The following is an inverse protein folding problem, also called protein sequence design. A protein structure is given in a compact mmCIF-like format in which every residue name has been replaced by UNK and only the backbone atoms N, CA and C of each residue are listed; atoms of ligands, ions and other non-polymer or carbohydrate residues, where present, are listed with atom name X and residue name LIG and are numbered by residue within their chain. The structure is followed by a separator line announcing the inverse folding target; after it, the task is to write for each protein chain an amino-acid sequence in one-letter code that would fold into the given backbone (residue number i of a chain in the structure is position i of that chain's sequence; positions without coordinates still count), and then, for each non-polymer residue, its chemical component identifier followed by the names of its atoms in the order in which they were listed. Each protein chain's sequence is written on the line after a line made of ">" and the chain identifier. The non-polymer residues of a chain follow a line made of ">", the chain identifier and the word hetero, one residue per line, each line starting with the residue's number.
data_IF_440858571900
#
_entry.id   IF_440858571900
#
_cell.length_a   1.000
_cell.length_b   1.000
_cell.length_c   1.000
_cell.angle_alpha   90.00
_cell.angle_beta   90.00
_cell.angle_gamma   90.00
#
_symmetry.space_group_name_H-M   'P 1'
#
loop_
_entity.id
_entity.type
_entity.pdbx_description
1 polymer ?
2 polymer ?
3 non-polymer ?
4 water ?
#
# COMPACT_ATOMS: atom_id res chain seq x y z
N UNK A 2 4.58 -21.59 -14.97
CA UNK A 2 3.72 -21.03 -13.89
C UNK A 2 4.29 -19.72 -13.36
N UNK A 3 5.06 -19.02 -14.20
CA UNK A 3 5.65 -17.75 -13.81
C UNK A 3 5.15 -16.66 -14.75
N UNK A 4 4.41 -15.70 -14.20
CA UNK A 4 3.85 -14.60 -15.00
C UNK A 4 4.64 -13.31 -14.83
N UNK A 5 5.10 -12.77 -15.94
CA UNK A 5 5.88 -11.53 -15.92
C UNK A 5 5.15 -10.39 -16.60
N UNK A 6 5.06 -9.26 -15.91
CA UNK A 6 4.41 -8.08 -16.44
C UNK A 6 5.39 -6.91 -16.49
N UNK A 7 5.50 -6.30 -17.67
CA UNK A 7 6.38 -5.15 -17.86
C UNK A 7 5.73 -4.20 -18.87
N UNK A 8 5.89 -2.88 -18.66
CA UNK A 8 6.64 -2.30 -17.54
C UNK A 8 5.87 -2.47 -16.23
N UNK A 9 6.56 -2.28 -15.11
CA UNK A 9 5.94 -2.39 -13.80
C UNK A 9 5.02 -1.19 -13.62
N UNK A 10 5.31 -0.13 -14.36
CA UNK A 10 4.53 1.10 -14.30
C UNK A 10 4.50 1.77 -15.67
N UNK A 11 3.38 2.41 -16.00
CA UNK A 11 3.27 3.12 -17.26
C UNK A 11 2.50 4.43 -17.04
N UNK A 12 2.96 5.50 -17.66
CA UNK A 12 2.30 6.79 -17.52
C UNK A 12 1.53 7.12 -18.78
N UNK A 13 0.31 7.63 -18.60
CA UNK A 13 -0.55 7.98 -19.72
C UNK A 13 -1.47 9.13 -19.36
N UNK A 14 -2.16 9.66 -20.37
CA UNK A 14 -3.09 10.76 -20.16
C UNK A 14 -4.47 10.31 -20.60
N UNK A 15 -5.51 10.92 -20.04
CA UNK A 15 -6.87 10.57 -20.43
C UNK A 15 -6.94 10.72 -21.94
N UNK A 16 -7.65 9.80 -22.59
CA UNK A 16 -7.77 9.85 -24.03
C UNK A 16 -6.73 8.98 -24.74
N UNK A 17 -5.62 8.70 -24.06
CA UNK A 17 -4.55 7.88 -24.62
C UNK A 17 -4.98 6.43 -24.84
N UNK A 18 -4.22 5.75 -25.71
CA UNK A 18 -4.42 4.34 -26.00
C UNK A 18 -3.27 3.69 -25.23
N UNK A 19 -3.60 2.84 -24.26
CA UNK A 19 -2.57 2.19 -23.44
C UNK A 19 -2.54 0.68 -23.63
N UNK A 20 -1.34 0.12 -23.69
CA UNK A 20 -1.17 -1.32 -23.86
C UNK A 20 -0.15 -1.87 -22.87
N UNK A 21 -0.55 -2.90 -22.12
CA UNK A 21 0.35 -3.53 -21.17
C UNK A 21 0.51 -4.99 -21.53
N UNK A 22 1.65 -5.56 -21.17
CA UNK A 22 1.95 -6.94 -21.53
C UNK A 22 2.14 -7.91 -20.37
N UNK A 23 2.04 -9.18 -20.70
CA UNK A 23 2.18 -10.25 -19.72
C UNK A 23 2.74 -11.45 -20.46
N UNK A 24 3.72 -12.12 -19.86
CA UNK A 24 4.32 -13.28 -20.49
C UNK A 24 4.41 -14.45 -19.53
N UNK A 25 3.96 -15.61 -19.97
CA UNK A 25 4.02 -16.81 -19.15
C UNK A 25 5.32 -17.53 -19.46
N UNK A 26 5.84 -18.26 -18.48
CA UNK A 26 7.09 -18.99 -18.66
C UNK A 26 6.83 -20.27 -19.45
N UNK A 27 5.55 -20.61 -19.58
CA UNK A 27 5.13 -21.80 -20.30
C UNK A 27 3.96 -21.47 -21.22
N UNK A 28 3.58 -22.41 -22.07
CA UNK A 28 2.46 -22.22 -22.99
C UNK A 28 1.16 -22.50 -22.25
N UNK A 29 0.32 -21.48 -22.11
CA UNK A 29 -0.95 -21.65 -21.42
C UNK A 29 -2.17 -21.47 -22.32
N UNK A 30 -1.98 -21.65 -23.63
CA UNK A 30 -3.09 -21.50 -24.57
C UNK A 30 -3.72 -20.13 -24.32
N UNK A 31 -5.03 -20.10 -24.08
CA UNK A 31 -5.70 -18.83 -23.82
C UNK A 31 -6.33 -18.82 -22.41
N UNK A 32 -5.74 -19.58 -21.49
CA UNK A 32 -6.23 -19.61 -20.11
C UNK A 32 -5.58 -18.44 -19.39
N UNK A 33 -6.02 -17.23 -19.71
CA UNK A 33 -5.44 -16.03 -19.12
C UNK A 33 -6.53 -15.02 -18.79
N UNK A 34 -6.45 -14.42 -17.60
CA UNK A 34 -7.42 -13.44 -17.17
C UNK A 34 -6.73 -12.14 -16.77
N UNK A 35 -7.44 -11.03 -16.89
CA UNK A 35 -6.91 -9.73 -16.52
C UNK A 35 -7.80 -9.09 -15.46
N UNK A 36 -7.16 -8.50 -14.45
CA UNK A 36 -7.90 -7.85 -13.38
C UNK A 36 -7.46 -6.42 -13.20
N UNK A 37 -8.34 -5.63 -12.59
CA UNK A 37 -8.06 -4.24 -12.30
C UNK A 37 -8.20 -4.09 -10.79
N UNK A 38 -7.34 -3.26 -10.19
CA UNK A 38 -7.43 -3.03 -8.76
C UNK A 38 -6.99 -1.62 -8.40
N UNK A 39 -7.74 -1.01 -7.51
CA UNK A 39 -7.45 0.33 -7.02
C UNK A 39 -7.20 0.20 -5.51
N UNK A 40 -6.42 1.12 -4.94
CA UNK A 40 -6.10 1.08 -3.50
C UNK A 40 -7.31 0.87 -2.59
N UNK A 41 -7.16 -0.03 -1.62
CA UNK A 41 -8.22 -0.30 -0.66
C UNK A 41 -9.44 -1.03 -1.19
N UNK A 42 -9.38 -1.52 -2.41
CA UNK A 42 -10.50 -2.23 -3.01
C UNK A 42 -10.08 -3.61 -3.49
N UNK A 43 -11.05 -4.50 -3.62
CA UNK A 43 -10.80 -5.86 -4.09
C UNK A 43 -10.62 -5.81 -5.61
N UNK A 44 -9.92 -6.80 -6.19
CA UNK A 44 -9.70 -6.83 -7.64
C UNK A 44 -11.03 -6.97 -8.37
N UNK A 45 -11.04 -6.60 -9.65
CA UNK A 45 -12.23 -6.69 -10.49
C UNK A 45 -11.87 -7.36 -11.82
N UNK A 46 -12.62 -8.41 -12.19
CA UNK A 46 -12.35 -9.11 -13.44
C UNK A 46 -12.69 -8.24 -14.64
N UNK A 47 -11.75 -8.17 -15.59
CA UNK A 47 -11.93 -7.38 -16.80
C UNK A 47 -12.07 -8.26 -18.04
N UNK A 48 -11.18 -9.24 -18.15
CA UNK A 48 -11.13 -10.14 -19.30
C UNK A 48 -10.78 -11.56 -18.86
N UNK A 49 -11.40 -12.53 -19.53
CA UNK A 49 -11.11 -13.94 -19.25
C UNK A 49 -10.92 -14.64 -20.59
N UNK A 50 -10.29 -15.80 -20.58
CA UNK A 50 -10.02 -16.54 -21.81
C UNK A 50 -9.17 -15.67 -22.76
N UNK A 51 -8.32 -14.83 -22.17
CA UNK A 51 -7.41 -13.95 -22.92
C UNK A 51 -8.02 -12.78 -23.69
N UNK A 52 -9.21 -12.96 -24.26
CA UNK A 52 -9.79 -11.87 -25.04
C UNK A 52 -11.27 -11.62 -24.83
N UNK A 53 -11.91 -12.40 -23.97
CA UNK A 53 -13.33 -12.20 -23.75
C UNK A 53 -13.59 -11.15 -22.68
N UNK A 54 -14.25 -10.07 -23.09
CA UNK A 54 -14.59 -8.97 -22.21
C UNK A 54 -15.67 -9.38 -21.22
N UNK A 55 -15.43 -9.12 -19.93
CA UNK A 55 -16.39 -9.45 -18.90
C UNK A 55 -17.63 -8.57 -19.07
N UNK A 56 -18.80 -9.15 -18.84
CA UNK A 56 -20.06 -8.42 -18.98
C UNK A 56 -20.05 -7.19 -18.08
N UNK A 57 -20.42 -6.04 -18.65
CA UNK A 57 -20.46 -4.82 -17.87
C UNK A 57 -19.21 -3.96 -17.99
N UNK A 58 -18.10 -4.55 -18.44
CA UNK A 58 -16.85 -3.81 -18.59
C UNK A 58 -16.88 -3.04 -19.90
N UNK A 59 -16.45 -1.76 -19.87
CA UNK A 59 -16.42 -0.91 -21.07
C UNK A 59 -15.70 -1.56 -22.24
N UNK A 60 -16.23 -1.36 -23.45
CA UNK A 60 -15.65 -1.94 -24.65
C UNK A 60 -14.30 -1.32 -24.99
N UNK A 61 -13.91 -0.27 -24.29
CA UNK A 61 -12.61 0.34 -24.55
C UNK A 61 -11.51 -0.62 -24.10
N UNK A 62 -11.88 -1.63 -23.31
CA UNK A 62 -10.91 -2.62 -22.85
C UNK A 62 -10.91 -3.80 -23.83
N UNK A 63 -9.72 -4.32 -24.13
CA UNK A 63 -9.60 -5.47 -25.02
C UNK A 63 -8.36 -6.26 -24.62
N UNK A 64 -8.32 -7.53 -25.01
CA UNK A 64 -7.17 -8.35 -24.69
C UNK A 64 -6.88 -9.29 -25.84
N UNK A 65 -5.61 -9.66 -26.01
CA UNK A 65 -5.26 -10.58 -27.08
C UNK A 65 -4.02 -11.38 -26.71
N UNK A 66 -3.73 -12.39 -27.53
CA UNK A 66 -2.57 -13.22 -27.28
C UNK A 66 -2.93 -14.66 -27.00
N UNK A 67 -1.92 -15.52 -27.09
CA UNK A 67 -2.09 -16.94 -26.86
C UNK A 67 -0.68 -17.51 -26.68
N UNK A 68 -0.59 -18.69 -26.08
CA UNK A 68 0.71 -19.30 -25.86
C UNK A 68 1.37 -18.74 -24.62
N UNK A 69 2.34 -17.84 -24.80
CA UNK A 69 3.04 -17.24 -23.67
C UNK A 69 2.99 -15.71 -23.65
N UNK A 70 2.63 -15.11 -24.79
CA UNK A 70 2.57 -13.65 -24.85
C UNK A 70 1.15 -13.11 -24.91
N UNK A 71 0.84 -12.18 -24.00
CA UNK A 71 -0.48 -11.58 -23.93
C UNK A 71 -0.42 -10.07 -23.71
N UNK A 72 -1.54 -9.40 -23.97
CA UNK A 72 -1.60 -7.96 -23.80
C UNK A 72 -3.01 -7.50 -23.49
N UNK A 73 -3.09 -6.38 -22.78
CA UNK A 73 -4.35 -5.76 -22.43
C UNK A 73 -4.22 -4.36 -23.02
N UNK A 74 -5.27 -3.87 -23.66
CA UNK A 74 -5.23 -2.54 -24.24
C UNK A 74 -6.44 -1.71 -23.81
N UNK A 75 -6.20 -0.45 -23.49
CA UNK A 75 -7.28 0.46 -23.11
C UNK A 75 -7.27 1.55 -24.19
N UNK A 76 -8.26 1.53 -25.07
CA UNK A 76 -8.34 2.48 -26.19
C UNK A 76 -8.27 3.97 -25.88
N UNK A 77 -9.28 4.46 -25.16
CA UNK A 77 -9.31 5.87 -24.81
C UNK A 77 -9.39 5.98 -23.29
N UNK A 78 -8.23 5.96 -22.67
CA UNK A 78 -8.11 6.02 -21.22
C UNK A 78 -9.02 7.05 -20.54
N UNK A 79 -9.78 6.60 -19.55
CA UNK A 79 -10.67 7.48 -18.80
C UNK A 79 -10.08 7.65 -17.41
N UNK A 80 -10.42 8.76 -16.73
CA UNK A 80 -9.88 8.99 -15.38
C UNK A 80 -10.07 7.81 -14.42
N UNK A 81 -11.15 7.06 -14.60
CA UNK A 81 -11.41 5.91 -13.74
C UNK A 81 -10.53 4.70 -14.09
N UNK A 82 -9.74 4.81 -15.15
CA UNK A 82 -8.88 3.71 -15.56
C UNK A 82 -7.49 3.70 -14.93
N UNK A 83 -7.10 4.78 -14.26
CA UNK A 83 -5.79 4.81 -13.61
C UNK A 83 -5.91 3.86 -12.43
N UNK A 84 -5.12 2.79 -12.47
CA UNK A 84 -5.16 1.77 -11.43
C UNK A 84 -4.07 0.75 -11.71
N UNK A 85 -4.09 -0.35 -10.96
CA UNK A 85 -3.11 -1.41 -11.18
C UNK A 85 -3.80 -2.57 -11.88
N UNK A 86 -3.10 -3.19 -12.83
CA UNK A 86 -3.66 -4.30 -13.59
C UNK A 86 -2.84 -5.57 -13.42
N UNK A 87 -3.53 -6.69 -13.25
CA UNK A 87 -2.84 -7.97 -13.07
C UNK A 87 -3.32 -9.00 -14.08
N UNK A 88 -2.39 -9.82 -14.57
CA UNK A 88 -2.78 -10.90 -15.46
C UNK A 88 -2.71 -12.12 -14.57
N UNK A 89 -3.39 -13.19 -14.96
CA UNK A 89 -3.39 -14.40 -14.17
C UNK A 89 -3.57 -15.63 -15.02
N UNK A 90 -2.70 -16.61 -14.77
CA UNK A 90 -2.78 -17.88 -15.47
C UNK A 90 -4.01 -18.57 -14.91
N UNK A 91 -4.86 -19.08 -15.80
CA UNK A 91 -6.08 -19.77 -15.37
C UNK A 91 -5.99 -21.26 -15.74
N UNK A 92 -4.92 -21.63 -16.43
CA UNK A 92 -4.68 -23.00 -16.87
C UNK A 92 -4.55 -23.87 -15.63
N UNK A 93 -3.33 -24.34 -15.37
CA UNK A 93 -3.08 -25.14 -14.17
C UNK A 93 -2.83 -24.02 -13.16
N UNK A 94 -2.76 -24.33 -11.87
CA UNK A 94 -2.52 -23.28 -10.89
C UNK A 94 -3.39 -22.06 -11.19
N UNK A 95 -2.98 -20.93 -10.63
CA UNK A 95 -3.66 -19.65 -10.81
C UNK A 95 -2.65 -18.57 -10.44
N UNK A 96 -1.48 -18.63 -11.05
CA UNK A 96 -0.42 -17.68 -10.79
C UNK A 96 -0.72 -16.27 -11.30
N UNK A 97 -0.60 -15.28 -10.44
CA UNK A 97 -0.83 -13.88 -10.83
C UNK A 97 0.47 -13.26 -11.31
N UNK A 98 0.35 -12.33 -12.25
CA UNK A 98 1.53 -11.61 -12.72
C UNK A 98 1.83 -10.60 -11.62
N UNK A 99 2.96 -9.91 -11.71
CA UNK A 99 3.33 -8.96 -10.68
C UNK A 99 2.54 -7.66 -10.67
N UNK A 100 1.78 -7.41 -11.72
CA UNK A 100 1.01 -6.18 -11.77
C UNK A 100 1.71 -5.04 -12.47
N UNK A 101 0.91 -4.20 -13.10
CA UNK A 101 1.41 -3.03 -13.81
C UNK A 101 0.49 -1.87 -13.45
N UNK A 102 1.06 -0.82 -12.90
CA UNK A 102 0.28 0.34 -12.53
C UNK A 102 0.21 1.36 -13.66
N UNK A 103 -0.99 1.85 -13.94
CA UNK A 103 -1.15 2.87 -14.97
C UNK A 103 -1.30 4.17 -14.21
N UNK A 104 -0.31 5.04 -14.33
CA UNK A 104 -0.32 6.32 -13.63
C UNK A 104 -0.54 7.50 -14.58
N UNK A 105 -0.79 8.67 -14.01
CA UNK A 105 -1.03 9.88 -14.77
C UNK A 105 0.27 10.53 -15.22
N UNK A 106 0.39 10.76 -16.53
CA UNK A 106 1.59 11.38 -17.05
C UNK A 106 1.58 12.89 -16.83
N UNK A 107 2.76 13.45 -16.58
CA UNK A 107 2.92 14.89 -16.39
C UNK A 107 4.39 15.20 -16.56
N UNK A 108 4.74 16.47 -16.54
CA UNK A 108 6.12 16.87 -16.71
C UNK A 108 6.96 16.55 -15.48
N UNK A 109 8.25 16.36 -15.71
CA UNK A 109 9.19 16.07 -14.64
C UNK A 109 9.21 17.25 -13.68
N UNK A 110 9.17 16.95 -12.38
CA UNK A 110 9.19 17.98 -11.37
C UNK A 110 10.10 17.57 -10.23
N UNK A 111 11.08 18.40 -9.91
CA UNK A 111 12.02 18.10 -8.84
C UNK A 111 11.29 18.30 -7.51
N UNK A 112 11.69 17.56 -6.47
CA UNK A 112 11.03 17.72 -5.17
C UNK A 112 11.51 18.89 -4.35
N UNK A 113 10.62 19.43 -3.52
CA UNK A 113 10.97 20.49 -2.59
C UNK A 113 11.37 19.63 -1.39
N UNK A 114 12.49 19.93 -0.77
CA UNK A 114 12.98 19.12 0.37
C UNK A 114 12.97 19.86 1.71
N UNK A 115 12.42 19.22 2.73
CA UNK A 115 12.36 19.80 4.06
C UNK A 115 12.84 18.78 5.10
N UNK A 116 13.44 19.26 6.18
CA UNK A 116 13.91 18.37 7.23
C UNK A 116 13.35 18.81 8.58
N UNK A 117 12.97 17.84 9.41
CA UNK A 117 12.40 18.12 10.71
C UNK A 117 13.18 17.41 11.82
N UNK A 118 13.76 18.18 12.75
CA UNK A 118 14.51 17.53 13.82
C UNK A 118 13.53 16.85 14.79
N UNK A 119 14.04 15.97 15.67
CA UNK A 119 13.15 15.31 16.62
C UNK A 119 12.59 16.31 17.62
N UNK A 120 11.39 16.07 18.12
CA UNK A 120 10.79 16.97 19.10
C UNK A 120 11.35 16.70 20.50
N UNK A 121 11.29 17.70 21.36
CA UNK A 121 11.78 17.53 22.72
C UNK A 121 10.96 16.43 23.39
N UNK A 122 9.68 16.39 23.06
CA UNK A 122 8.75 15.40 23.60
C UNK A 122 9.28 13.99 23.42
N UNK A 123 9.58 13.63 22.18
CA UNK A 123 10.07 12.30 21.88
C UNK A 123 11.42 12.01 22.52
N UNK A 124 12.32 12.98 22.50
CA UNK A 124 13.63 12.78 23.09
C UNK A 124 13.50 12.36 24.56
N UNK A 125 12.55 12.95 25.27
CA UNK A 125 12.32 12.59 26.67
C UNK A 125 12.06 11.10 26.82
N UNK A 126 11.45 10.50 25.81
CA UNK A 126 11.14 9.07 25.85
C UNK A 126 12.34 8.21 25.46
N UNK A 127 13.48 8.86 25.17
CA UNK A 127 14.67 8.10 24.82
C UNK A 127 14.92 7.73 23.37
N UNK A 128 14.13 8.29 22.45
CA UNK A 128 14.31 7.98 21.04
C UNK A 128 14.28 9.27 20.23
N UNK A 129 14.98 9.29 19.11
CA UNK A 129 15.02 10.48 18.26
C UNK A 129 14.71 10.12 16.81
N UNK A 130 13.61 10.66 16.28
CA UNK A 130 13.26 10.41 14.89
C UNK A 130 13.44 11.67 14.08
N UNK A 131 14.26 11.61 13.04
CA UNK A 131 14.49 12.75 12.17
C UNK A 131 13.70 12.47 10.90
N UNK A 132 12.96 13.46 10.42
CA UNK A 132 12.13 13.28 9.25
C UNK A 132 12.52 14.17 8.08
N UNK A 133 12.57 13.57 6.89
CA UNK A 133 12.92 14.30 5.68
C UNK A 133 11.72 14.20 4.75
N UNK A 134 11.29 15.33 4.21
CA UNK A 134 10.14 15.34 3.32
C UNK A 134 10.51 15.80 1.91
N UNK A 135 10.07 15.02 0.92
CA UNK A 135 10.29 15.35 -0.49
C UNK A 135 8.87 15.62 -0.97
N UNK A 136 8.57 16.88 -1.24
CA UNK A 136 7.23 17.26 -1.63
C UNK A 136 6.98 17.56 -3.11
N UNK A 137 5.87 17.04 -3.61
CA UNK A 137 5.41 17.23 -4.98
C UNK A 137 6.42 17.08 -6.11
N UNK A 138 6.89 15.87 -6.31
CA UNK A 138 7.85 15.59 -7.38
C UNK A 138 7.29 14.56 -8.35
N UNK A 139 7.97 14.42 -9.49
CA UNK A 139 7.56 13.47 -10.52
C UNK A 139 8.71 13.26 -11.48
N UNK A 140 8.97 12.01 -11.90
CA UNK A 140 8.25 10.79 -11.52
C UNK A 140 8.53 10.29 -10.10
N UNK A 141 7.95 9.14 -9.79
CA UNK A 141 8.04 8.50 -8.48
C UNK A 141 9.43 8.14 -7.95
N UNK A 142 10.34 7.74 -8.84
CA UNK A 142 11.67 7.34 -8.40
C UNK A 142 12.48 8.47 -7.78
N UNK A 143 12.91 8.25 -6.55
CA UNK A 143 13.71 9.23 -5.82
C UNK A 143 14.61 8.47 -4.86
N UNK A 144 15.70 9.10 -4.45
CA UNK A 144 16.62 8.47 -3.53
C UNK A 144 16.92 9.41 -2.37
N UNK A 145 16.84 8.87 -1.16
CA UNK A 145 17.14 9.65 0.03
C UNK A 145 18.30 9.00 0.74
N UNK A 146 19.32 9.81 1.05
CA UNK A 146 20.49 9.31 1.76
C UNK A 146 20.64 10.12 3.03
N UNK A 147 20.58 9.44 4.17
CA UNK A 147 20.75 10.10 5.45
C UNK A 147 22.23 10.13 5.84
N UNK A 148 22.68 11.25 6.35
CA UNK A 148 24.06 11.39 6.78
C UNK A 148 24.12 12.06 8.14
N UNK A 149 24.90 11.48 9.03
CA UNK A 149 25.06 11.99 10.39
C UNK A 149 26.55 12.25 10.55
N UNK A 150 26.91 13.51 10.76
CA UNK A 150 28.31 13.91 10.86
C UNK A 150 29.06 13.33 9.66
N UNK A 151 28.40 13.42 8.51
CA UNK A 151 28.92 12.94 7.23
C UNK A 151 29.02 11.43 7.04
N UNK A 152 28.48 10.66 7.99
CA UNK A 152 28.51 9.20 7.86
C UNK A 152 27.18 8.77 7.25
N UNK A 153 27.24 8.07 6.14
CA UNK A 153 26.03 7.60 5.48
C UNK A 153 25.33 6.57 6.35
N UNK A 154 24.05 6.77 6.62
CA UNK A 154 23.28 5.86 7.44
C UNK A 154 22.55 4.87 6.55
N UNK A 155 22.55 3.60 6.94
CA UNK A 155 21.84 2.59 6.16
C UNK A 155 21.25 1.56 7.11
N UNK A 156 20.00 1.20 6.88
CA UNK A 156 19.33 0.22 7.71
C UNK A 156 18.58 0.77 8.92
N UNK A 157 18.75 2.06 9.20
CA UNK A 157 18.06 2.66 10.34
C UNK A 157 17.06 3.75 9.95
N UNK A 158 16.55 3.66 8.73
CA UNK A 158 15.55 4.60 8.25
C UNK A 158 14.52 3.84 7.43
N UNK A 159 13.33 4.41 7.29
CA UNK A 159 12.27 3.81 6.51
C UNK A 159 11.54 4.94 5.80
N UNK A 160 10.98 4.65 4.63
CA UNK A 160 10.27 5.66 3.87
C UNK A 160 9.01 5.10 3.21
N UNK A 161 8.13 6.00 2.78
CA UNK A 161 6.92 5.62 2.09
C UNK A 161 6.53 6.78 1.17
N UNK A 162 5.78 6.45 0.14
CA UNK A 162 5.37 7.42 -0.88
C UNK A 162 3.86 7.46 -1.01
N UNK A 163 3.32 8.66 -1.21
CA UNK A 163 1.87 8.80 -1.37
C UNK A 163 1.47 8.36 -2.76
N UNK A 164 0.16 8.30 -2.98
CA UNK A 164 -0.40 7.95 -4.30
C UNK A 164 -0.33 9.28 -5.03
N UNK A 165 -0.43 9.27 -6.36
CA UNK A 165 -0.37 10.53 -7.12
C UNK A 165 -1.37 11.55 -6.60
N UNK A 166 -0.93 12.79 -6.46
CA UNK A 166 -1.77 13.87 -5.99
C UNK A 166 -2.96 14.06 -6.95
N UNK A 167 -4.13 14.32 -6.38
CA UNK A 167 -5.36 14.47 -7.15
C UNK A 167 -5.42 15.69 -8.07
N UNK A 168 -4.74 16.77 -7.68
CA UNK A 168 -4.76 18.01 -8.47
C UNK A 168 -3.52 18.26 -9.34
N UNK A 169 -2.33 17.84 -8.89
CA UNK A 169 -1.12 18.06 -9.67
C UNK A 169 -0.40 16.80 -10.15
N UNK A 170 -0.96 15.64 -9.84
CA UNK A 170 -0.39 14.37 -10.25
C UNK A 170 1.04 14.10 -9.79
N UNK A 171 1.47 14.75 -8.72
CA UNK A 171 2.82 14.53 -8.22
C UNK A 171 2.81 13.53 -7.08
N UNK A 172 4.01 13.16 -6.63
CA UNK A 172 4.17 12.25 -5.52
C UNK A 172 4.89 13.02 -4.42
N UNK A 173 4.83 12.49 -3.20
CA UNK A 173 5.55 13.07 -2.09
C UNK A 173 6.12 11.87 -1.36
N UNK A 174 7.24 12.09 -0.70
CA UNK A 174 7.91 11.01 0.02
C UNK A 174 8.33 11.46 1.41
N UNK A 175 8.14 10.58 2.39
CA UNK A 175 8.51 10.85 3.76
C UNK A 175 9.49 9.78 4.23
N UNK A 176 10.62 10.20 4.77
CA UNK A 176 11.61 9.25 5.27
C UNK A 176 11.93 9.57 6.73
N UNK A 177 12.00 8.54 7.57
CA UNK A 177 12.30 8.74 8.99
C UNK A 177 13.58 8.02 9.40
N UNK A 178 14.53 8.76 9.97
CA UNK A 178 15.77 8.19 10.47
C UNK A 178 15.54 8.09 11.99
N UNK A 179 15.75 6.90 12.55
CA UNK A 179 15.54 6.75 14.00
C UNK A 179 16.80 6.30 14.72
N UNK A 180 17.13 7.03 15.78
CA UNK A 180 18.31 6.74 16.61
C UNK A 180 17.91 6.80 18.08
N UNK A 181 18.69 6.13 18.93
CA UNK A 181 18.41 6.19 20.35
C UNK A 181 18.75 7.63 20.74
N UNK A 182 18.21 8.11 21.86
CA UNK A 182 18.50 9.46 22.32
C UNK A 182 20.01 9.60 22.52
N UNK A 183 20.62 8.58 23.09
CA UNK A 183 22.06 8.59 23.35
C UNK A 183 22.87 8.79 22.07
N UNK A 184 22.53 8.06 21.02
CA UNK A 184 23.25 8.19 19.76
C UNK A 184 23.03 9.56 19.12
N UNK A 185 21.81 10.07 19.24
CA UNK A 185 21.46 11.37 18.67
C UNK A 185 22.29 12.51 19.29
N UNK A 186 22.40 12.50 20.62
CA UNK A 186 23.14 13.55 21.31
C UNK A 186 24.66 13.42 21.13
N UNK A 187 25.10 12.34 20.51
CA UNK A 187 26.53 12.13 20.29
C UNK A 187 26.99 12.66 18.95
N UNK A 188 26.06 13.20 18.16
CA UNK A 188 26.41 13.73 16.84
C UNK A 188 25.84 15.14 16.67
N UNK A 189 26.40 15.88 15.71
CA UNK A 189 25.98 17.25 15.48
C UNK A 189 25.23 17.56 14.18
N UNK A 190 25.80 17.15 13.05
CA UNK A 190 25.20 17.43 11.75
C UNK A 190 24.26 16.35 11.25
N UNK A 191 23.01 16.73 11.02
CA UNK A 191 22.02 15.78 10.52
C UNK A 191 21.57 16.29 9.17
N UNK A 192 21.69 15.44 8.15
CA UNK A 192 21.34 15.85 6.80
C UNK A 192 20.70 14.76 5.96
N UNK A 193 19.84 15.16 5.03
CA UNK A 193 19.25 14.20 4.09
C UNK A 193 19.54 14.71 2.69
N UNK A 194 20.28 13.89 1.95
CA UNK A 194 20.68 14.21 0.59
C UNK A 194 19.73 13.52 -0.37
N UNK A 195 19.11 14.32 -1.24
CA UNK A 195 18.14 13.81 -2.18
C UNK A 195 18.58 13.86 -3.63
N UNK A 196 18.36 12.75 -4.34
CA UNK A 196 18.68 12.67 -5.75
C UNK A 196 17.38 12.31 -6.47
N UNK A 197 17.14 12.95 -7.61
CA UNK A 197 15.94 12.72 -8.40
C UNK A 197 16.29 13.13 -9.82
N UNK A 198 15.71 12.45 -10.82
CA UNK A 198 16.06 12.77 -12.19
C UNK A 198 15.78 14.21 -12.58
N UNK A 199 14.95 14.90 -11.80
CA UNK A 199 14.65 16.29 -12.08
C UNK A 199 15.67 17.25 -11.48
N UNK A 200 16.63 16.71 -10.74
CA UNK A 200 17.68 17.51 -10.10
C UNK A 200 19.03 17.25 -10.77
N UNK A 201 19.71 18.32 -11.18
CA UNK A 201 21.01 18.19 -11.84
C UNK A 201 22.09 17.71 -10.88
N UNK A 202 21.88 17.92 -9.59
CA UNK A 202 22.82 17.49 -8.58
C UNK A 202 22.02 17.27 -7.30
N UNK A 203 22.56 16.49 -6.36
CA UNK A 203 21.88 16.21 -5.09
C UNK A 203 21.53 17.46 -4.30
N UNK A 204 20.34 17.46 -3.71
CA UNK A 204 19.91 18.57 -2.89
C UNK A 204 20.00 18.10 -1.44
N UNK A 205 20.68 18.88 -0.61
CA UNK A 205 20.84 18.51 0.79
C UNK A 205 20.18 19.51 1.71
N UNK A 206 19.47 18.99 2.71
CA UNK A 206 18.81 19.81 3.69
C UNK A 206 19.37 19.30 5.01
N UNK A 207 19.81 20.19 5.88
CA UNK A 207 20.38 19.75 7.14
C UNK A 207 20.22 20.72 8.30
N UNK A 208 20.61 20.25 9.48
CA UNK A 208 20.58 21.08 10.68
C UNK A 208 21.65 20.55 11.63
N UNK A 209 22.12 21.43 12.51
CA UNK A 209 23.11 21.05 13.51
C UNK A 209 22.34 20.94 14.81
N UNK A 210 22.47 19.81 15.50
CA UNK A 210 21.78 19.60 16.76
C UNK A 210 22.11 20.75 17.71
N UNK A 211 21.06 21.40 18.23
CA UNK A 211 21.28 22.52 19.13
C UNK A 211 21.54 23.78 18.32
N UNK A 212 20.99 23.79 17.11
CA UNK A 212 21.15 24.92 16.19
C UNK A 212 20.40 26.15 16.71
N UNK B 1 -26.51 -9.83 -6.84
CA UNK B 1 -27.12 -11.00 -6.15
C UNK B 1 -26.06 -11.88 -5.49
N UNK B 2 -25.08 -12.33 -6.28
CA UNK B 2 -24.01 -13.17 -5.74
C UNK B 2 -23.02 -12.32 -4.95
N UNK B 3 -22.59 -12.84 -3.82
CA UNK B 3 -21.65 -12.09 -2.99
C UNK B 3 -20.90 -12.98 -2.00
N UNK B 4 -19.70 -12.53 -1.64
CA UNK B 4 -18.87 -13.25 -0.69
C UNK B 4 -18.55 -12.27 0.44
N UNK B 5 -18.88 -12.67 1.67
CA UNK B 5 -18.64 -11.81 2.83
C UNK B 5 -17.70 -12.51 3.81
N UNK B 6 -16.56 -11.89 4.07
CA UNK B 6 -15.56 -12.46 4.96
C UNK B 6 -15.63 -11.96 6.39
N UNK B 7 -14.99 -12.69 7.30
CA UNK B 7 -14.98 -12.32 8.71
C UNK B 7 -14.14 -11.05 8.93
N UNK B 8 -14.16 -10.55 10.16
CA UNK B 8 -13.44 -9.33 10.48
C UNK B 8 -11.94 -9.39 10.63
N UNK B 9 -11.32 -8.21 10.65
CA UNK B 9 -9.87 -8.07 10.77
C UNK B 9 -9.36 -8.82 11.99
N UNK B 10 -8.13 -9.33 11.90
CA UNK B 10 -7.56 -10.09 13.00
C UNK B 10 -6.12 -9.67 13.34
N UNK B 11 -5.77 -9.84 14.61
CA UNK B 11 -4.42 -9.55 15.08
C UNK B 11 -3.94 -10.83 15.74
N UNK B 12 -2.71 -11.22 15.43
CA UNK B 12 -2.15 -12.46 15.97
C UNK B 12 -0.67 -12.31 16.31
N UNK B 13 -0.19 -13.22 17.16
CA UNK B 13 1.21 -13.22 17.54
C UNK B 13 1.92 -14.20 16.62
N UNK B 14 3.23 -14.04 16.44
CA UNK B 14 3.96 -14.95 15.57
C UNK B 14 3.85 -16.37 16.13
N UNK B 15 3.79 -17.36 15.25
CA UNK B 15 3.69 -18.73 15.70
C UNK B 15 2.25 -19.16 15.93
N UNK B 16 1.34 -18.19 16.01
CA UNK B 16 -0.06 -18.52 16.24
C UNK B 16 -0.74 -19.00 14.95
N UNK B 17 -2.00 -19.35 15.08
CA UNK B 17 -2.79 -19.83 13.95
C UNK B 17 -3.99 -18.94 13.77
N UNK B 18 -4.36 -18.69 12.51
CA UNK B 18 -5.52 -17.87 12.22
C UNK B 18 -6.46 -18.65 11.31
N UNK B 19 -7.75 -18.42 11.47
CA UNK B 19 -8.75 -19.08 10.65
C UNK B 19 -9.81 -18.05 10.31
N UNK B 20 -10.03 -17.84 9.03
CA UNK B 20 -11.02 -16.87 8.57
C UNK B 20 -12.10 -17.55 7.74
N UNK B 21 -13.28 -16.94 7.72
CA UNK B 21 -14.42 -17.48 7.01
C UNK B 21 -14.87 -16.60 5.85
N UNK B 22 -15.68 -17.19 4.99
CA UNK B 22 -16.20 -16.50 3.82
C UNK B 22 -17.58 -17.10 3.56
N UNK B 23 -18.61 -16.28 3.73
CA UNK B 23 -19.98 -16.74 3.53
C UNK B 23 -20.41 -16.42 2.11
N UNK B 24 -20.87 -17.44 1.40
CA UNK B 24 -21.31 -17.27 0.02
C UNK B 24 -22.84 -17.23 -0.10
N UNK B 25 -23.33 -16.36 -0.97
CA UNK B 25 -24.77 -16.23 -1.19
C UNK B 25 -25.06 -15.86 -2.65
N UNK B 26 -26.23 -16.28 -3.14
CA UNK B 26 -26.59 -15.97 -4.52
C UNK B 26 -26.29 -17.05 -5.53
N UNK B 27 -25.69 -18.16 -5.09
CA UNK B 27 -25.38 -19.25 -6.00
C UNK B 27 -25.23 -20.54 -5.19
N UNK B 28 -25.14 -21.68 -5.86
CA UNK B 28 -25.00 -22.95 -5.16
C UNK B 28 -23.56 -23.21 -4.75
N UNK B 29 -23.23 -22.81 -3.53
CA UNK B 29 -21.90 -22.94 -2.96
C UNK B 29 -21.15 -24.24 -3.23
N UNK B 30 -21.71 -25.38 -2.81
CA UNK B 30 -21.03 -26.65 -3.00
C UNK B 30 -20.79 -27.06 -4.46
N UNK B 31 -21.46 -26.39 -5.39
CA UNK B 31 -21.30 -26.72 -6.81
C UNK B 31 -20.05 -26.16 -7.47
N UNK B 32 -19.39 -25.21 -6.82
CA UNK B 32 -18.20 -24.60 -7.38
C UNK B 32 -17.03 -24.50 -6.41
N UNK B 33 -15.83 -24.39 -6.96
CA UNK B 33 -14.63 -24.26 -6.13
C UNK B 33 -14.65 -22.91 -5.42
N UNK B 34 -13.89 -22.82 -4.34
CA UNK B 34 -13.75 -21.56 -3.63
C UNK B 34 -12.24 -21.36 -3.63
N UNK B 35 -11.80 -20.17 -4.01
CA UNK B 35 -10.38 -19.89 -4.05
C UNK B 35 -10.00 -18.89 -2.99
N UNK B 36 -8.74 -18.97 -2.55
CA UNK B 36 -8.23 -18.03 -1.56
C UNK B 36 -6.99 -17.36 -2.13
N UNK B 37 -6.92 -16.06 -1.94
CA UNK B 37 -5.82 -15.23 -2.42
C UNK B 37 -5.42 -14.28 -1.31
N UNK B 38 -4.16 -13.84 -1.31
CA UNK B 38 -3.75 -12.88 -0.30
C UNK B 38 -2.92 -11.80 -0.95
N UNK B 39 -2.81 -10.68 -0.25
CA UNK B 39 -2.06 -9.55 -0.76
C UNK B 39 -1.49 -8.74 0.39
N UNK B 40 -0.16 -8.70 0.47
CA UNK B 40 0.50 -7.94 1.50
C UNK B 40 0.34 -6.47 1.14
N UNK B 41 0.29 -5.59 2.15
CA UNK B 41 0.14 -4.14 1.92
C UNK B 41 1.01 -3.61 0.79
N UNK B 42 0.36 -2.98 -0.19
CA UNK B 42 1.08 -2.41 -1.32
C UNK B 42 1.77 -3.39 -2.25
N UNK B 43 1.55 -4.69 -2.05
CA UNK B 43 2.18 -5.70 -2.90
C UNK B 43 1.17 -6.34 -3.85
N UNK B 44 1.62 -7.31 -4.63
CA UNK B 44 0.75 -7.97 -5.57
C UNK B 44 -0.13 -9.08 -5.03
N UNK B 45 -0.98 -9.61 -5.89
CA UNK B 45 -1.90 -10.68 -5.55
C UNK B 45 -1.15 -12.01 -5.56
N UNK B 46 -1.53 -12.91 -4.66
CA UNK B 46 -0.89 -14.20 -4.55
C UNK B 46 -1.91 -15.29 -4.27
N UNK B 47 -2.04 -16.22 -5.22
CA UNK B 47 -2.98 -17.32 -5.06
C UNK B 47 -2.47 -18.28 -3.98
N UNK B 48 -3.35 -18.67 -3.08
CA UNK B 48 -2.98 -19.57 -1.99
C UNK B 48 -3.48 -21.01 -2.15
N UNK B 49 -4.72 -21.17 -2.58
CA UNK B 49 -5.27 -22.50 -2.75
C UNK B 49 -6.73 -22.50 -3.14
N UNK B 50 -7.32 -23.70 -3.24
CA UNK B 50 -8.72 -23.82 -3.61
C UNK B 50 -9.30 -25.09 -2.99
N UNK B 51 -10.63 -25.16 -2.93
CA UNK B 51 -11.29 -26.33 -2.38
C UNK B 51 -12.58 -26.66 -3.10
N UNK B 52 -12.86 -27.95 -3.20
CA UNK B 52 -14.10 -28.42 -3.79
C UNK B 52 -14.96 -28.64 -2.55
N UNK B 53 -15.94 -27.76 -2.30
CA UNK B 53 -16.83 -27.83 -1.14
C UNK B 53 -17.54 -29.17 -0.95
N UNK B 54 -17.92 -29.79 -2.06
CA UNK B 54 -18.63 -31.06 -2.02
C UNK B 54 -17.88 -32.21 -1.38
N UNK B 55 -16.62 -32.40 -1.73
CA UNK B 55 -15.84 -33.51 -1.17
C UNK B 55 -14.62 -33.06 -0.38
N UNK B 56 -14.50 -31.75 -0.16
CA UNK B 56 -13.39 -31.19 0.60
C UNK B 56 -12.03 -31.45 -0.04
N UNK B 57 -12.02 -31.65 -1.35
CA UNK B 57 -10.77 -31.88 -2.06
C UNK B 57 -10.11 -30.50 -2.18
N UNK B 58 -8.81 -30.42 -1.93
CA UNK B 58 -8.11 -29.15 -1.98
C UNK B 58 -6.79 -29.21 -2.74
N UNK B 59 -6.32 -28.04 -3.13
CA UNK B 59 -5.05 -27.86 -3.83
C UNK B 59 -4.45 -26.58 -3.27
N UNK B 60 -3.18 -26.62 -2.87
CA UNK B 60 -2.53 -25.45 -2.29
C UNK B 60 -1.29 -25.00 -3.05
N UNK B 61 -1.02 -23.70 -3.02
CA UNK B 61 0.15 -23.15 -3.68
C UNK B 61 1.35 -23.79 -2.99
N UNK B 62 2.38 -24.09 -3.76
CA UNK B 62 3.57 -24.74 -3.22
C UNK B 62 4.14 -24.09 -1.95
N UNK B 63 4.21 -22.76 -1.92
CA UNK B 63 4.77 -22.07 -0.76
C UNK B 63 3.92 -22.13 0.52
N UNK B 64 2.67 -22.55 0.40
CA UNK B 64 1.81 -22.63 1.58
C UNK B 64 1.52 -24.05 2.03
N UNK B 65 1.84 -25.03 1.17
CA UNK B 65 1.61 -26.43 1.49
C UNK B 65 2.27 -26.74 2.83
N UNK B 66 1.48 -27.19 3.80
CA UNK B 66 2.03 -27.52 5.10
C UNK B 66 1.57 -26.61 6.23
N UNK B 67 1.30 -25.34 5.91
CA UNK B 67 0.86 -24.36 6.91
C UNK B 67 -0.58 -23.94 6.70
N UNK B 68 -1.14 -24.27 5.54
CA UNK B 68 -2.50 -23.87 5.24
C UNK B 68 -3.51 -25.01 5.13
N UNK B 69 -4.72 -24.74 5.60
CA UNK B 69 -5.80 -25.72 5.55
C UNK B 69 -7.09 -25.01 5.12
N UNK B 70 -7.63 -25.44 3.98
CA UNK B 70 -8.86 -24.87 3.46
C UNK B 70 -9.98 -25.88 3.66
N UNK B 71 -11.06 -25.45 4.29
CA UNK B 71 -12.19 -26.32 4.56
C UNK B 71 -13.46 -25.60 4.13
N UNK B 72 -14.58 -26.29 4.23
CA UNK B 72 -15.86 -25.70 3.86
C UNK B 72 -17.02 -26.42 4.55
N UNK B 73 -18.10 -25.68 4.76
CA UNK B 73 -19.29 -26.21 5.40
C UNK B 73 -20.46 -25.94 4.47
N UNK B 74 -20.86 -26.95 3.71
CA UNK B 74 -21.97 -26.80 2.78
C UNK B 74 -23.30 -26.63 3.51
N UNK B 75 -23.29 -26.89 4.81
CA UNK B 75 -24.50 -26.76 5.61
C UNK B 75 -24.80 -25.28 5.82
N UNK B 76 -23.75 -24.47 5.86
CA UNK B 76 -23.87 -23.03 6.08
C UNK B 76 -23.32 -22.20 4.94
N UNK B 77 -23.06 -22.82 3.79
CA UNK B 77 -22.53 -22.11 2.64
C UNK B 77 -21.34 -21.24 3.02
N UNK B 78 -20.45 -21.80 3.84
CA UNK B 78 -19.28 -21.06 4.30
C UNK B 78 -18.00 -21.83 4.13
N UNK B 79 -16.97 -21.13 3.64
CA UNK B 79 -15.67 -21.75 3.45
C UNK B 79 -14.72 -21.13 4.46
N UNK B 80 -13.62 -21.81 4.75
CA UNK B 80 -12.65 -21.30 5.72
C UNK B 80 -11.22 -21.48 5.27
N UNK B 81 -10.36 -20.60 5.76
CA UNK B 81 -8.95 -20.67 5.46
C UNK B 81 -8.23 -20.59 6.80
N UNK B 82 -7.37 -21.57 7.06
CA UNK B 82 -6.61 -21.60 8.29
C UNK B 82 -5.14 -21.59 7.95
N UNK B 83 -4.40 -20.67 8.55
CA UNK B 83 -2.97 -20.57 8.31
C UNK B 83 -2.26 -20.65 9.66
N UNK B 84 -1.32 -21.57 9.78
CA UNK B 84 -0.59 -21.76 11.03
C UNK B 84 0.85 -21.29 10.97
N UNK B 85 1.54 -21.36 12.10
CA UNK B 85 2.93 -20.92 12.20
C UNK B 85 3.06 -19.53 11.59
N UNK B 86 2.11 -18.66 11.93
CA UNK B 86 2.09 -17.30 11.44
C UNK B 86 3.41 -16.58 11.63
N UNK B 87 3.77 -15.79 10.62
CA UNK B 87 5.00 -15.03 10.63
C UNK B 87 4.59 -13.59 10.35
N UNK B 88 5.44 -12.64 10.72
CA UNK B 88 5.15 -11.24 10.49
C UNK B 88 4.91 -11.03 9.00
N UNK B 89 5.57 -11.85 8.18
CA UNK B 89 5.44 -11.75 6.73
C UNK B 89 4.06 -12.20 6.25
N UNK B 90 3.25 -12.77 7.15
CA UNK B 90 1.92 -13.21 6.78
C UNK B 90 0.90 -12.09 6.95
N UNK B 91 1.36 -10.90 7.35
CA UNK B 91 0.47 -9.76 7.51
C UNK B 91 -0.04 -9.41 6.11
N UNK B 92 -1.36 -9.46 5.91
CA UNK B 92 -1.90 -9.14 4.60
C UNK B 92 -3.42 -9.21 4.58
N UNK B 93 -4.00 -8.80 3.46
CA UNK B 93 -5.44 -8.86 3.28
C UNK B 93 -5.70 -10.19 2.56
N UNK B 94 -6.53 -11.04 3.16
CA UNK B 94 -6.85 -12.33 2.57
C UNK B 94 -8.21 -12.26 1.92
N UNK B 95 -8.30 -12.75 0.69
CA UNK B 95 -9.55 -12.73 -0.07
C UNK B 95 -10.01 -14.13 -0.45
N UNK B 96 -11.32 -14.29 -0.55
CA UNK B 96 -11.89 -15.54 -1.02
C UNK B 96 -12.44 -15.13 -2.37
N UNK B 97 -12.61 -16.08 -3.27
CA UNK B 97 -13.12 -15.78 -4.59
C UNK B 97 -13.83 -17.00 -5.14
N UNK B 98 -14.71 -16.76 -6.10
CA UNK B 98 -15.49 -17.83 -6.73
C UNK B 98 -15.75 -17.51 -8.21
N UNK B 99 -16.14 -18.53 -8.95
CA UNK B 99 -16.42 -18.41 -10.39
C UNK B 99 -17.72 -19.14 -10.69
N UNK B 100 -18.85 -18.64 -10.15
CA UNK B 100 -20.21 -19.19 -10.30
C UNK B 100 -20.68 -19.40 -11.75
N UNK B 101 -20.09 -18.67 -12.69
CA UNK B 101 -20.47 -18.78 -14.09
C UNK B 101 -19.44 -19.54 -14.92
N UNK B 102 -18.49 -20.17 -14.24
CA UNK B 102 -17.45 -20.97 -14.89
C UNK B 102 -16.82 -20.27 -16.09
N UNK B 103 -16.30 -19.07 -15.86
CA UNK B 103 -15.66 -18.29 -16.91
C UNK B 103 -14.16 -18.60 -16.90
N UNK B 104 -13.74 -19.36 -15.88
CA UNK B 104 -12.34 -19.72 -15.69
C UNK B 104 -11.55 -18.48 -15.27
N UNK B 105 -12.10 -17.76 -14.30
CA UNK B 105 -11.49 -16.55 -13.76
C UNK B 105 -12.16 -16.24 -12.43
N UNK B 106 -11.53 -15.42 -11.61
CA UNK B 106 -12.12 -15.08 -10.31
C UNK B 106 -13.09 -13.93 -10.51
N UNK B 107 -14.34 -14.31 -10.80
CA UNK B 107 -15.41 -13.38 -11.08
C UNK B 107 -15.90 -12.58 -9.86
N UNK B 108 -16.10 -13.27 -8.74
CA UNK B 108 -16.58 -12.62 -7.52
C UNK B 108 -15.56 -12.70 -6.41
N UNK B 109 -15.37 -11.58 -5.71
CA UNK B 109 -14.41 -11.51 -4.62
C UNK B 109 -15.03 -11.03 -3.31
N UNK B 110 -14.51 -11.54 -2.19
CA UNK B 110 -15.00 -11.08 -0.91
C UNK B 110 -14.41 -9.69 -0.72
N UNK B 111 -14.77 -9.00 0.36
CA UNK B 111 -14.24 -7.67 0.60
C UNK B 111 -12.82 -7.72 1.17
N UNK B 112 -12.39 -8.93 1.54
CA UNK B 112 -11.06 -9.10 2.10
C UNK B 112 -11.01 -9.07 3.62
N UNK B 113 -10.03 -9.76 4.19
CA UNK B 113 -9.85 -9.80 5.63
C UNK B 113 -8.40 -9.47 5.97
N UNK B 114 -8.20 -8.41 6.74
CA UNK B 114 -6.85 -8.04 7.15
C UNK B 114 -6.44 -8.86 8.35
N UNK B 115 -5.29 -9.50 8.25
CA UNK B 115 -4.72 -10.28 9.33
C UNK B 115 -3.37 -9.64 9.59
N UNK B 116 -3.21 -9.09 10.79
CA UNK B 116 -1.95 -8.44 11.18
C UNK B 116 -1.23 -9.31 12.18
N UNK B 117 0.00 -9.69 11.84
CA UNK B 117 0.81 -10.55 12.69
C UNK B 117 2.03 -9.79 13.22
N UNK B 118 2.11 -9.69 14.55
CA UNK B 118 3.22 -9.01 15.20
C UNK B 118 3.32 -9.46 16.66
N UNK B 119 4.51 -9.31 17.23
CA UNK B 119 4.71 -9.68 18.63
C UNK B 119 4.06 -8.58 19.48
N UNK B 120 3.85 -7.43 18.87
CA UNK B 120 3.23 -6.31 19.58
C UNK B 120 1.74 -6.54 19.79
N UNK B 121 1.19 -5.89 20.81
CA UNK B 121 -0.24 -5.99 21.12
C UNK B 121 -0.88 -4.68 20.66
N UNK B 122 -2.20 -4.67 20.53
CA UNK B 122 -2.91 -3.47 20.11
C UNK B 122 -2.44 -2.30 20.98
N UNK B 123 -1.98 -1.24 20.33
CA UNK B 123 -1.47 -0.07 21.03
C UNK B 123 -1.72 1.23 20.27
N UNK B 124 -2.07 2.28 21.01
CA UNK B 124 -2.31 3.57 20.40
C UNK B 124 -0.98 4.26 20.15
N UNK B 125 -0.93 5.21 19.22
CA UNK B 125 0.32 5.90 18.91
C UNK B 125 0.60 7.14 19.75
N UNK B 126 1.86 7.56 19.73
CA UNK B 126 2.28 8.79 20.37
C UNK B 126 2.35 9.70 19.15
N UNK B 127 1.91 10.94 19.30
CA UNK B 127 1.91 11.86 18.17
C UNK B 127 2.86 13.02 18.47
N UNK B 128 3.90 13.13 17.65
CA UNK B 128 4.89 14.17 17.82
C UNK B 128 4.77 15.22 16.73
N UNK B 129 5.18 16.46 17.03
CA UNK B 129 5.07 17.50 16.02
C UNK B 129 6.23 17.50 15.02
N UNK B 130 5.94 17.96 13.81
CA UNK B 130 6.95 18.13 12.76
C UNK B 130 6.78 19.64 12.61
N UNK B 131 7.52 20.37 13.43
CA UNK B 131 7.41 21.84 13.48
C UNK B 131 7.96 22.63 12.30
N UNK B 132 7.19 23.64 11.86
CA UNK B 132 7.58 24.49 10.73
C UNK B 132 8.78 25.32 11.19
N UNK B 133 9.73 25.57 10.30
CA UNK B 133 10.90 26.37 10.63
C UNK B 133 11.55 26.84 9.34
N UNK B 134 12.71 27.47 9.45
CA UNK B 134 13.41 27.94 8.26
C UNK B 134 13.86 26.74 7.43
N UNK B 135 13.90 25.57 8.05
CA UNK B 135 14.32 24.35 7.36
C UNK B 135 13.16 23.63 6.67
N UNK B 136 11.95 24.19 6.79
CA UNK B 136 10.77 23.61 6.16
C UNK B 136 9.99 24.68 5.40
N UNK B 137 10.68 25.77 5.07
CA UNK B 137 10.06 26.87 4.34
C UNK B 137 10.60 26.98 2.92
N UNK B 138 9.70 27.14 1.96
CA UNK B 138 10.09 27.27 0.56
C UNK B 138 9.39 28.49 -0.02
N UNK B 139 10.13 29.60 -0.13
CA UNK B 139 9.56 30.82 -0.66
C UNK B 139 8.57 31.38 0.36
N UNK B 140 7.29 31.36 0.01
CA UNK B 140 6.28 31.86 0.92
C UNK B 140 5.46 30.71 1.48
N UNK B 141 5.96 29.49 1.32
CA UNK B 141 5.27 28.30 1.81
C UNK B 141 6.07 27.63 2.91
N UNK B 142 5.36 27.02 3.85
CA UNK B 142 6.00 26.31 4.95
C UNK B 142 5.37 24.93 5.10
N UNK B 143 6.18 23.96 5.52
CA UNK B 143 5.68 22.61 5.70
C UNK B 143 5.67 22.27 7.19
N UNK B 144 4.63 21.60 7.64
CA UNK B 144 4.51 21.19 9.03
C UNK B 144 3.70 19.91 9.03
N UNK B 145 3.73 19.20 10.15
CA UNK B 145 2.98 17.96 10.21
C UNK B 145 3.01 17.28 11.55
N UNK B 146 2.64 16.00 11.54
CA UNK B 146 2.61 15.19 12.74
C UNK B 146 3.22 13.82 12.48
N UNK B 147 4.00 13.34 13.44
CA UNK B 147 4.60 12.02 13.34
C UNK B 147 3.81 11.11 14.27
N UNK B 148 3.07 10.18 13.68
CA UNK B 148 2.22 9.24 14.43
C UNK B 148 3.05 7.97 14.59
N UNK B 149 3.69 7.84 15.76
CA UNK B 149 4.59 6.73 16.00
C UNK B 149 4.18 5.66 16.99
N UNK B 150 4.63 4.44 16.69
CA UNK B 150 4.43 3.26 17.51
C UNK B 150 3.01 2.80 17.81
N UNK B 151 2.27 2.43 16.77
CA UNK B 151 0.92 1.93 16.98
C UNK B 151 0.79 0.57 16.30
N UNK B 152 -0.27 -0.14 16.66
CA UNK B 152 -0.55 -1.46 16.10
C UNK B 152 -1.99 -1.83 16.46
N UNK B 153 -2.76 -2.35 15.47
CA UNK B 153 -2.33 -2.59 14.10
C UNK B 153 -2.88 -1.46 13.23
N UNK B 154 -2.79 -1.64 11.92
CA UNK B 154 -3.34 -0.67 10.99
C UNK B 154 -4.86 -0.80 11.18
N UNK B 155 -5.62 0.25 10.81
CA UNK B 155 -5.17 1.51 10.25
C UNK B 155 -5.29 2.67 11.25
N UNK B 156 -4.87 3.84 10.82
CA UNK B 156 -4.96 5.05 11.63
C UNK B 156 -5.43 6.11 10.65
N UNK B 157 -6.28 7.02 11.08
CA UNK B 157 -6.72 8.08 10.18
C UNK B 157 -6.26 9.42 10.74
N UNK B 158 -5.98 10.35 9.83
CA UNK B 158 -5.53 11.67 10.23
C UNK B 158 -6.27 12.75 9.46
N UNK B 159 -6.68 13.79 10.17
CA UNK B 159 -7.35 14.93 9.53
C UNK B 159 -6.66 16.14 10.13
N UNK B 160 -6.86 17.31 9.52
CA UNK B 160 -6.27 18.53 10.02
C UNK B 160 -7.40 19.52 10.34
N UNK B 161 -7.30 20.17 11.49
CA UNK B 161 -8.34 21.12 11.92
C UNK B 161 -9.73 20.54 11.69
N UNK B 162 -9.91 19.30 12.13
CA UNK B 162 -11.18 18.59 12.01
C UNK B 162 -11.74 18.49 10.58
N UNK B 163 -10.86 18.43 9.58
CA UNK B 163 -11.33 18.32 8.22
C UNK B 163 -11.44 19.66 7.49
N UNK B 164 -11.32 20.76 8.24
CA UNK B 164 -11.40 22.09 7.64
C UNK B 164 -10.21 22.36 6.72
N UNK B 165 -9.11 21.66 6.96
CA UNK B 165 -7.91 21.83 6.16
C UNK B 165 -7.62 20.56 5.35
N UNK B 166 -7.73 20.66 4.03
CA UNK B 166 -7.46 19.52 3.16
C UNK B 166 -6.44 19.85 2.08
N UNK B 167 -6.38 21.11 1.70
CA UNK B 167 -5.46 21.56 0.67
C UNK B 167 -4.00 21.46 1.12
N UNK B 168 -3.19 20.80 0.30
CA UNK B 168 -1.77 20.64 0.61
C UNK B 168 -1.47 19.58 1.65
N UNK B 169 -2.47 18.80 2.02
CA UNK B 169 -2.28 17.74 2.99
C UNK B 169 -1.80 16.44 2.36
N UNK B 170 -0.79 15.83 2.97
CA UNK B 170 -0.27 14.56 2.49
C UNK B 170 -0.11 13.61 3.67
N UNK B 171 -0.87 12.52 3.68
CA UNK B 171 -0.76 11.54 4.74
C UNK B 171 -0.15 10.30 4.09
N UNK B 172 1.03 9.94 4.54
CA UNK B 172 1.78 8.82 3.98
C UNK B 172 1.45 7.43 4.47
N UNK B 173 1.75 6.42 3.64
CA UNK B 173 1.48 5.04 4.05
C UNK B 173 2.35 4.79 5.29
N UNK B 174 1.86 3.96 6.20
CA UNK B 174 2.62 3.64 7.39
C UNK B 174 3.75 2.68 7.05
N UNK B 175 4.80 2.70 7.85
CA UNK B 175 5.92 1.78 7.65
C UNK B 175 5.92 0.90 8.89
N UNK B 176 6.24 -0.38 8.71
CA UNK B 176 6.28 -1.31 9.83
C UNK B 176 7.70 -1.41 10.34
N UNK B 177 7.92 -0.98 11.57
CA UNK B 177 9.24 -0.98 12.18
C UNK B 177 9.60 -2.36 12.73
N UNK B 178 10.90 -2.60 12.89
CA UNK B 178 11.40 -3.87 13.40
C UNK B 178 10.84 -4.22 14.78
N UNK B 179 10.30 -3.21 15.46
CA UNK B 179 9.72 -3.42 16.78
C UNK B 179 8.34 -4.07 16.64
N UNK B 180 7.83 -4.14 15.42
CA UNK B 180 6.53 -4.73 15.20
C UNK B 180 5.41 -3.70 15.33
N UNK B 181 5.80 -2.43 15.41
CA UNK B 181 4.82 -1.33 15.51
C UNK B 181 4.92 -0.47 14.26
N UNK B 182 3.82 0.17 13.90
CA UNK B 182 3.78 1.04 12.73
C UNK B 182 4.06 2.48 13.08
N UNK B 183 4.42 3.25 12.06
CA UNK B 183 4.68 4.67 12.21
C UNK B 183 4.32 5.33 10.89
N UNK B 184 3.68 6.49 10.96
CA UNK B 184 3.33 7.22 9.76
C UNK B 184 3.43 8.70 10.01
N UNK B 185 3.49 9.46 8.93
CA UNK B 185 3.58 10.89 9.07
C UNK B 185 2.47 11.50 8.22
N UNK B 186 2.05 12.70 8.61
CA UNK B 186 1.04 13.44 7.87
C UNK B 186 1.57 14.86 7.87
N UNK B 187 1.64 15.47 6.70
CA UNK B 187 2.15 16.82 6.60
C UNK B 187 1.21 17.69 5.79
N UNK B 188 1.41 19.00 5.90
CA UNK B 188 0.62 19.94 5.14
C UNK B 188 1.49 21.17 4.88
N UNK B 189 1.34 21.75 3.69
CA UNK B 189 2.10 22.93 3.32
C UNK B 189 1.12 24.10 3.37
N UNK B 190 1.52 25.18 4.02
CA UNK B 190 0.67 26.34 4.15
C UNK B 190 1.46 27.63 3.96
N UNK B 191 0.77 28.77 3.87
CA UNK B 191 1.47 30.05 3.70
C UNK B 191 2.25 30.34 4.98
N UNK B 192 3.56 30.55 4.86
CA UNK B 192 4.38 30.83 6.02
C UNK B 192 3.90 32.07 6.77
N UNK B 193 3.16 32.91 6.07
CA UNK B 193 2.64 34.14 6.67
C UNK B 193 1.52 33.84 7.66
N UNK B 194 0.93 32.64 7.55
CA UNK B 194 -0.17 32.24 8.41
C UNK B 194 0.28 31.51 9.68
N UNK B 195 1.58 31.21 9.78
CA UNK B 195 2.10 30.50 10.94
C UNK B 195 1.86 31.18 12.28
N UNK B 196 1.99 32.50 12.32
CA UNK B 196 1.80 33.21 13.57
C UNK B 196 0.35 33.50 13.94
N UNK B 197 -0.58 33.21 13.03
CA UNK B 197 -1.98 33.47 13.29
C UNK B 197 -2.89 32.25 13.25
N UNK B 198 -2.76 31.45 12.20
CA UNK B 198 -3.58 30.25 12.04
C UNK B 198 -3.15 29.07 12.90
N UNK B 199 -4.12 28.43 13.54
CA UNK B 199 -3.87 27.27 14.38
C UNK B 199 -3.93 26.03 13.50
N UNK B 200 -2.97 25.11 13.70
CA UNK B 200 -2.94 23.88 12.93
C UNK B 200 -2.92 22.71 13.89
N UNK B 201 -3.94 21.88 13.81
CA UNK B 201 -4.07 20.71 14.69
C UNK B 201 -4.33 19.45 13.86
N UNK B 202 -3.54 18.41 14.10
CA UNK B 202 -3.76 17.17 13.37
C UNK B 202 -4.57 16.27 14.29
N UNK B 203 -5.67 15.75 13.76
CA UNK B 203 -6.55 14.88 14.54
C UNK B 203 -6.24 13.43 14.18
N UNK B 204 -5.70 12.70 15.14
CA UNK B 204 -5.32 11.30 14.93
C UNK B 204 -6.31 10.34 15.58
N UNK B 205 -6.75 9.34 14.82
CA UNK B 205 -7.69 8.35 15.33
C UNK B 205 -7.23 6.92 15.05
N UNK B 206 -6.96 6.17 16.11
CA UNK B 206 -6.56 4.76 16.00
C UNK B 206 -7.68 3.94 16.63
N UNK B 207 -8.68 3.63 15.83
CA UNK B 207 -9.83 2.87 16.30
C UNK B 207 -9.54 1.53 16.99
N UNK B 208 -8.56 0.76 16.49
CA UNK B 208 -8.29 -0.52 17.17
C UNK B 208 -8.07 -0.39 18.67
N UNK B 209 -7.43 0.69 19.10
CA UNK B 209 -7.16 0.91 20.53
C UNK B 209 -8.06 1.98 21.14
N UNK B 210 -8.98 2.53 20.35
CA UNK B 210 -9.88 3.59 20.82
C UNK B 210 -9.04 4.79 21.25
N UNK B 211 -7.97 5.06 20.52
CA UNK B 211 -7.09 6.18 20.86
C UNK B 211 -7.28 7.34 19.90
N UNK B 212 -7.58 8.50 20.46
CA UNK B 212 -7.75 9.71 19.66
C UNK B 212 -6.81 10.76 20.23
N UNK B 213 -6.11 11.45 19.34
CA UNK B 213 -5.18 12.49 19.76
C UNK B 213 -5.31 13.72 18.89
N UNK B 214 -5.36 14.88 19.54
CA UNK B 214 -5.42 16.15 18.83
C UNK B 214 -4.09 16.80 19.18
N UNK B 215 -3.26 17.04 18.17
CA UNK B 215 -1.95 17.63 18.40
C UNK B 215 -1.78 18.97 17.70
N UNK B 216 -1.58 20.02 18.48
CA UNK B 216 -1.39 21.35 17.92
C UNK B 216 0.07 21.45 17.53
N UNK B 217 0.34 21.93 16.33
CA UNK B 217 1.70 22.04 15.84
C UNK B 217 2.03 23.51 15.62
N UNK B 218 3.03 24.00 16.34
CA UNK B 218 3.44 25.40 16.23
C UNK B 218 4.90 25.51 15.81
N UNK B 219 5.27 26.67 15.24
CA UNK B 219 6.65 26.92 14.78
C UNK B 219 7.72 26.58 15.82
X LIG C 1 -12.45 0.96 -14.93
X LIG C 1 -12.46 2.33 -15.27
X LIG C 1 -13.45 0.22 -15.84
X LIG C 1 -14.75 0.75 -15.63
X LIG C 1 -13.52 -1.28 -15.55
X LIG C 1 -13.70 -1.52 -14.16
X LIG D 1 5.72 7.81 6.56
X LIG D 1 4.42 7.39 6.97
X LIG D 1 6.76 6.92 7.24
X LIG D 1 6.65 7.09 8.63
X LIG D 1 8.21 7.25 6.85
X LIG D 1 8.57 8.59 7.25
#
# INVERSE_FOLDING_TARGET
>A
DIQMTQSPSSVSASVGDRVTITCRASQDISTWLAWYQQKPGKAPKLLIYAASTLQSGVPSRFSGSGSGTDFSLTINSLQPEDFATYYCQQANSFFTFGGGTKVEIKRTVAAPSVFIFPPSDEQLKSGTASVVCLLNNFYPREAKVQWKVDNALQSGNSQESVTEQDSKDSTYSLSSTLTLSKADYEKHKLYACEVTHQGLSSPVTKSFNRGE
>B
EVQLVQSGAEVKKPGATVKISCKASGYTFSDFYMYWVRQAPGKGLEWMGLIDPEDADTMYAEKFRGRVTITADTSTDTGYLELSSLRSEDTAVYYCAADPWELNAFNVWGQGTLVSVSSASTKGPSVFPLAPSSKSTSGGTAALGCLVKDYFPEPVTVSWNSGALTSGVHTFPAVLQSSGLYSLSSVVTVPSSSLGTQTYICNVNHKPSNTKVDKKVEP
>C hetero
1 GOL C1 O1 C2 O2 C3 O3
>D hetero
1 GOL C1 O1 C2 O2 C3 O3
#
